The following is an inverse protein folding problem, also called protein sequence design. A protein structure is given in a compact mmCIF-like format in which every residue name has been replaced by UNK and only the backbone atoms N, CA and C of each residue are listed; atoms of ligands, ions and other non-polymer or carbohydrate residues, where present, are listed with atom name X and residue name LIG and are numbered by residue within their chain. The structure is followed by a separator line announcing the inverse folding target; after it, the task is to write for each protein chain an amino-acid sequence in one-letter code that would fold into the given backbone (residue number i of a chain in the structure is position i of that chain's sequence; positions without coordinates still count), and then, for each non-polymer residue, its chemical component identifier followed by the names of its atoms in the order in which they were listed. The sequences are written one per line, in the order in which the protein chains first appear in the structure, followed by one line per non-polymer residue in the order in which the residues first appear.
data_IF_562800193071
#
_entry.id   IF_562800193071
#
_cell.length_a   1.000
_cell.length_b   1.000
_cell.length_c   1.000
_cell.angle_alpha   90.00
_cell.angle_beta   90.00
_cell.angle_gamma   90.00
#
_symmetry.space_group_name_H-M   'P 1'
#
loop_
_entity.id
_entity.type
_entity.pdbx_description
1 polymer ?
#
# COMPACT_ATOMS: atom_id res chain seq x y z
N UNK A 1 -13.40 -12.25 -33.83
CA UNK A 1 -12.70 -13.25 -33.24
C UNK A 1 -13.57 -14.25 -32.97
N UNK A 2 -13.21 -15.40 -33.76
CA UNK A 2 -14.00 -17.00 -33.20
C UNK A 2 -14.25 -17.36 -32.32
N UNK A 3 -15.53 -17.40 -31.11
CA UNK A 3 -15.83 -17.59 -30.45
C UNK A 3 -14.48 -18.36 -29.56
N UNK A 4 -13.89 -19.36 -29.90
CA UNK A 4 -12.97 -20.70 -29.34
C UNK A 4 -11.66 -19.46 -29.23
N UNK A 5 -10.98 -18.24 -29.54
CA UNK A 5 -9.83 -17.19 -29.56
C UNK A 5 -10.00 -16.52 -28.36
N UNK A 6 -11.28 -16.19 -28.40
CA UNK A 6 -11.91 -15.62 -26.98
C UNK A 6 -11.93 -16.03 -25.71
N UNK A 7 -12.24 -17.60 -25.87
CA UNK A 7 -12.09 -18.14 -24.74
C UNK A 7 -10.97 -18.70 -23.93
N UNK A 8 -10.09 -18.93 -25.22
CA UNK A 8 -8.38 -19.29 -25.00
C UNK A 8 -8.13 -18.57 -24.19
N UNK A 9 -8.08 -17.09 -24.63
CA UNK A 9 -7.44 -15.89 -23.85
C UNK A 9 -8.24 -15.77 -22.84
N UNK A 10 -8.67 -15.67 -22.52
CA UNK A 10 -10.11 -16.25 -21.08
C UNK A 10 -8.87 -16.89 -19.75
N UNK A 11 -9.23 -18.03 -20.74
CA UNK A 11 -8.17 -19.39 -19.95
C UNK A 11 -6.57 -19.19 -20.04
N UNK A 12 -6.32 -18.42 -20.54
CA UNK A 12 -5.22 -18.05 -20.43
C UNK A 12 -4.53 -16.58 -19.35
N UNK A 13 -5.82 -15.77 -19.45
CA UNK A 13 -5.46 -14.58 -18.04
C UNK A 13 -5.81 -15.53 -16.78
N UNK A 14 -6.89 -16.44 -16.90
CA UNK A 14 -7.33 -17.43 -15.72
C UNK A 14 -6.08 -17.95 -15.29
N UNK A 15 -5.35 -18.62 -15.87
CA UNK A 15 -3.85 -19.10 -15.69
C UNK A 15 -3.07 -18.59 -15.48
N UNK A 16 -2.83 -16.87 -15.93
CA UNK A 16 -2.14 -16.17 -15.18
C UNK A 16 -1.98 -16.05 -13.88
N UNK A 17 -3.98 -15.54 -13.78
CA UNK A 17 -3.96 -14.89 -12.34
C UNK A 17 -3.31 -16.28 -11.64
N UNK A 18 -3.96 -17.46 -11.17
CA UNK A 18 -3.80 -18.46 -10.33
C UNK A 18 -2.02 -18.31 -10.65
N UNK A 19 -1.17 -18.64 -11.27
CA UNK A 19 0.14 -18.51 -11.17
C UNK A 19 1.20 -17.15 -10.50
N UNK A 20 0.14 -16.05 -10.23
CA UNK A 20 0.04 -14.84 -9.12
C UNK A 20 0.96 -13.77 -10.94
N UNK A 21 0.77 -13.99 -11.99
CA UNK A 21 1.52 -12.63 -13.20
C UNK A 21 0.21 -12.06 -13.41
N UNK A 22 0.03 -11.37 -12.47
CA UNK A 22 -1.01 -10.30 -12.40
C UNK A 22 -0.94 -9.16 -13.40
N UNK A 23 0.56 -8.45 -13.48
CA UNK A 23 0.93 -7.66 -14.43
C UNK A 23 0.48 -8.00 -15.85
N UNK A 24 0.95 -9.49 -16.40
CA UNK A 24 0.66 -9.95 -17.73
C UNK A 24 -0.90 -9.97 -17.90
N UNK A 25 -1.62 -10.73 -16.66
CA UNK A 25 -2.96 -11.06 -17.03
C UNK A 25 -3.35 -9.82 -17.45
N UNK A 26 -3.55 -8.62 -16.48
CA UNK A 26 -3.66 -7.16 -16.77
C UNK A 26 -3.38 -6.45 -18.10
N UNK A 27 -2.51 -6.53 -18.95
CA UNK A 27 -1.96 -6.60 -19.99
C UNK A 27 -2.73 -7.21 -21.15
N UNK A 28 -2.58 -8.37 -20.81
CA UNK A 28 -3.86 -9.33 -21.49
C UNK A 28 -4.91 -8.70 -21.68
N UNK A 29 -6.01 -8.52 -20.25
CA UNK A 29 -7.30 -7.97 -20.41
C UNK A 29 -7.11 -6.01 -21.26
N UNK A 30 -6.39 -5.45 -20.81
CA UNK A 30 -6.60 -4.11 -21.57
C UNK A 30 -6.18 -4.26 -23.32
N UNK A 31 -5.24 -5.34 -23.78
CA UNK A 31 -4.84 -5.56 -24.91
C UNK A 31 -6.30 -6.05 -25.82
N UNK A 32 -7.25 -7.25 -24.84
CA UNK A 32 -8.39 -7.38 -25.59
C UNK A 32 -9.38 -6.15 -25.42
N UNK A 33 -9.34 -5.41 -24.39
CA UNK A 33 -10.30 -4.63 -24.37
C UNK A 33 -10.23 -3.05 -25.25
N UNK A 34 -8.71 -3.34 -25.82
CA UNK A 34 -8.72 -2.36 -27.41
C UNK A 34 -9.44 -2.67 -28.46
N UNK A 35 -9.59 -4.23 -28.77
CA UNK A 35 -10.00 -4.58 -29.94
C UNK A 35 -11.55 -4.33 -29.04
N UNK A 36 -11.84 -5.10 -28.04
CA UNK A 36 -13.17 -5.14 -27.97
C UNK A 36 -13.95 -4.57 -26.68
N UNK A 37 -14.05 -3.07 -26.58
CA UNK A 37 -14.27 -2.96 -25.48
C UNK A 37 -15.54 -3.26 -24.04
N UNK A 38 -16.06 -3.63 -24.88
CA UNK A 38 -17.11 -4.06 -24.23
C UNK A 38 -17.55 -5.20 -23.99
N UNK A 39 -15.99 -6.34 -23.85
CA UNK A 39 -16.55 -7.44 -23.57
C UNK A 39 -16.27 -7.58 -22.26
N UNK A 40 -17.33 -8.08 -21.68
CA UNK A 40 -17.82 -8.31 -19.98
C UNK A 40 -16.83 -9.54 -19.71
N UNK A 41 -16.69 -10.56 -20.22
CA UNK A 41 -15.40 -11.21 -19.45
C UNK A 41 -13.95 -10.70 -19.00
N UNK A 42 -13.86 -9.27 -20.44
CA UNK A 42 -12.36 -9.39 -19.85
C UNK A 42 -12.48 -7.57 -18.78
N UNK A 43 -13.69 -7.62 -18.80
CA UNK A 43 -14.15 -6.01 -18.27
C UNK A 43 -13.84 -6.46 -16.27
N UNK A 44 -14.85 -8.13 -16.73
CA UNK A 44 -15.06 -8.58 -14.87
C UNK A 44 -13.20 -8.69 -14.74
N UNK A 45 -12.72 -9.24 -15.42
CA UNK A 45 -10.99 -9.59 -14.73
C UNK A 45 -10.24 -8.81 -14.80
N UNK A 46 -10.33 -7.73 -15.35
CA UNK A 46 -9.83 -6.33 -15.24
C UNK A 46 -10.36 -5.24 -14.14
N UNK A 47 -11.06 -5.47 -13.78
CA UNK A 47 -12.24 -4.49 -12.55
C UNK A 47 -11.33 -5.48 -11.50
N UNK A 48 -11.57 -7.05 -11.33
CA UNK A 48 -11.04 -7.46 -9.79
C UNK A 48 -9.45 -7.68 -10.25
N UNK A 49 -9.04 -7.59 -11.28
CA UNK A 49 -7.14 -7.33 -10.83
C UNK A 49 -7.20 -5.92 -10.39
N UNK A 50 -7.96 -4.81 -11.02
CA UNK A 50 -7.85 -3.48 -10.52
C UNK A 50 -7.86 -3.27 -9.15
N UNK A 51 -8.66 -3.42 -8.53
CA UNK A 51 -9.32 -4.05 -7.42
C UNK A 51 -8.32 -4.54 -6.15
N UNK A 52 -7.60 -5.40 -6.47
CA UNK A 52 -6.26 -5.97 -5.81
C UNK A 52 -5.32 -5.25 -5.82
N UNK A 53 -4.89 -4.61 -6.56
CA UNK A 53 -3.81 -3.41 -6.86
C UNK A 53 -4.49 -2.09 -6.69
N UNK A 54 -5.19 -2.09 -6.06
CA UNK A 54 -5.91 -0.85 -5.09
C UNK A 54 -6.14 0.39 -6.25
N UNK A 55 -6.37 -0.40 -7.66
CA UNK A 55 -6.62 1.09 -8.74
C UNK A 55 -8.40 0.71 -8.27
N UNK A 56 -8.55 1.89 -7.81
CA UNK A 56 -9.60 1.69 -7.59
C UNK A 56 -10.92 2.44 -8.63
N UNK A 57 -10.27 3.61 -9.27
CA UNK A 57 -10.74 4.15 -10.68
C UNK A 57 -10.72 3.31 -11.84
N UNK A 58 -10.01 1.99 -12.00
CA UNK A 58 -10.02 1.67 -13.33
C UNK A 58 -10.99 0.42 -12.73
N UNK A 59 -10.86 -0.07 -11.09
CA UNK A 59 -12.02 -0.96 -10.86
C UNK A 59 -13.27 -0.72 -10.78
N UNK A 60 -13.69 0.54 -10.54
CA UNK A 60 -15.03 0.93 -10.62
C UNK A 60 -15.75 1.22 -12.41
N UNK A 61 -14.79 2.09 -13.17
CA UNK A 61 -15.25 1.75 -14.74
C UNK A 61 -15.37 0.50 -15.44
N UNK A 62 -14.60 0.16 -14.95
CA UNK A 62 -14.38 -1.79 -15.20
C UNK A 62 -15.71 -2.33 -15.02
N UNK A 63 -16.13 -2.59 -13.50
CA UNK A 63 -17.29 -3.41 -12.94
C UNK A 63 -18.80 -2.78 -13.22
N UNK A 64 -18.94 -1.20 -12.91
CA UNK A 64 -19.85 -0.17 -13.52
C UNK A 64 -20.73 -0.97 -15.05
N UNK A 65 -19.72 -0.56 -15.92
CA UNK A 65 -19.81 -1.32 -17.32
C UNK A 65 -19.93 -2.79 -16.97
N UNK A 66 -19.47 -3.54 -16.60
CA UNK A 66 -20.00 -4.87 -16.54
C UNK A 66 -21.49 -5.16 -15.99
N UNK A 67 -22.39 -4.52 -14.83
CA UNK A 67 -22.84 -4.06 -14.38
C UNK A 67 -24.09 -3.61 -14.84
N UNK A 68 -24.13 -2.81 -16.52
CA UNK A 68 -24.33 -2.36 -17.35
C UNK A 68 -24.48 -3.14 -18.37
N UNK A 69 -23.99 -3.92 -18.82
CA UNK A 69 -24.18 -4.67 -20.05
C UNK A 69 -24.98 -6.17 -19.67
N UNK A 70 -24.64 -6.68 -18.30
CA UNK A 70 -24.30 -7.95 -18.03
C UNK A 70 -24.90 -7.53 -16.35
N UNK A 71 -25.97 -7.14 -15.90
CA UNK A 71 -26.38 -6.84 -14.47
C UNK A 71 -26.22 -8.03 -12.96
N UNK A 72 -26.66 -9.32 -14.12
CA UNK A 72 -26.30 -10.43 -13.74
C UNK A 72 -24.63 -11.81 -13.76
N UNK A 73 -23.91 -10.80 -14.04
CA UNK A 73 -22.73 -11.19 -14.36
C UNK A 73 -21.94 -11.94 -12.46
N UNK A 74 -21.55 -12.80 -12.61
CA UNK A 74 -21.10 -13.68 -10.91
C UNK A 74 -20.51 -12.49 -10.48
N UNK A 75 -20.37 -11.95 -9.05
CA UNK A 75 -19.59 -11.31 -8.62
C UNK A 75 -19.74 -9.84 -8.99
N UNK A 76 -19.87 -9.11 -10.01
CA UNK A 76 -20.01 -7.90 -10.28
C UNK A 76 -20.40 -7.08 -9.37
N UNK A 77 -21.76 -7.48 -8.82
CA UNK A 77 -22.39 -6.18 -7.63
C UNK A 77 -21.63 -6.06 -6.52
N UNK A 78 -20.70 -7.27 -6.20
CA UNK A 78 -20.24 -7.17 -4.71
C UNK A 78 -18.80 -6.85 -5.27
N UNK A 79 -18.44 -6.65 -6.20
CA UNK A 79 -16.87 -6.08 -6.53
C UNK A 79 -16.97 -5.05 -6.63
N UNK A 80 -17.91 -4.56 -6.83
CA UNK A 80 -18.43 -3.05 -7.44
C UNK A 80 -18.87 -2.81 -5.63
N UNK A 81 -19.61 -3.01 -5.13
CA UNK A 81 -19.35 -2.54 -3.85
C UNK A 81 -18.38 -2.38 -2.79
N UNK A 82 -17.78 -3.36 -2.88
CA UNK A 82 -16.32 -3.19 -2.28
C UNK A 82 -15.57 -1.99 -3.11
N UNK A 83 -15.63 -1.84 -4.11
CA UNK A 83 -14.54 -0.86 -4.94
C UNK A 83 -14.76 1.04 -4.06
N UNK A 84 -16.50 0.82 -4.19
CA UNK A 84 -17.10 1.66 -3.39
C UNK A 84 -16.65 2.38 -1.68
N UNK A 85 -16.72 1.19 -1.56
CA UNK A 85 -16.31 1.15 0.01
C UNK A 85 -14.98 1.74 0.58
N UNK A 86 -13.72 0.95 -0.57
CA UNK A 86 -12.37 1.56 -0.05
C UNK A 86 -12.39 2.89 -1.00
N UNK A 87 -13.36 2.96 -1.38
CA UNK A 87 -13.09 4.90 -1.98
C UNK A 87 -13.74 5.71 -1.14
N UNK A 88 -14.08 4.82 0.12
CA UNK A 88 -14.89 6.10 1.51
C UNK A 88 -16.11 6.53 0.84
N UNK A 89 -16.94 5.74 -0.18
CA UNK A 89 -18.54 6.32 -0.73
C UNK A 89 -19.54 5.13 -0.47
N UNK A 90 -19.52 4.58 1.04
CA UNK A 90 -20.69 4.07 1.53
C UNK A 90 -22.36 4.04 1.26
N UNK A 91 -22.16 5.01 0.63
CA UNK A 91 -23.82 5.65 0.54
C UNK A 91 -24.05 4.69 -0.77
N UNK A 92 -23.06 5.04 -2.09
CA UNK A 92 -23.06 4.44 -3.35
C UNK A 92 -22.97 2.94 -3.08
N UNK A 93 -22.09 2.28 -2.35
CA UNK A 93 -21.83 0.69 -1.97
C UNK A 93 -23.09 0.22 -1.87
N UNK A 94 -23.90 0.81 -1.00
CA UNK A 94 -25.33 -0.23 -0.90
C UNK A 94 -26.09 -0.92 -1.47
N UNK A 95 -26.81 0.04 -3.05
CA UNK A 95 -27.59 -0.85 -3.73
C UNK A 95 -26.76 -1.86 -4.25
N UNK A 96 -25.87 -1.71 -4.82
CA UNK A 96 -24.59 -2.53 -5.28
C UNK A 96 -24.61 -3.89 -4.41
N UNK A 97 -24.48 -3.89 -3.21
CA UNK A 97 -24.49 -5.12 -2.03
C UNK A 97 -25.77 -5.57 -1.98
N UNK A 98 -26.82 -5.19 -1.99
CA UNK A 98 -28.14 -5.27 -2.06
C UNK A 98 -28.48 -6.26 -3.11
N UNK A 99 -28.34 -5.92 -4.76
CA UNK A 99 -28.31 -6.71 -5.90
C UNK A 99 -27.06 -8.17 -5.61
N UNK A 100 -26.10 -8.29 -5.03
CA UNK A 100 -25.40 -9.02 -4.46
C UNK A 100 -25.74 -10.17 -3.98
N UNK A 101 -26.51 -9.41 -3.02
CA UNK A 101 -27.56 -11.05 -2.04
C UNK A 101 -29.00 -11.13 -2.48
N UNK A 102 -29.49 -9.75 -3.69
CA UNK A 102 -30.74 -10.57 -3.99
C UNK A 102 -30.02 -11.73 -5.18
N UNK A 103 -29.05 -11.82 -5.59
CA UNK A 103 -28.71 -12.89 -6.76
C UNK A 103 -27.85 -13.90 -5.96
N UNK A 104 -27.33 -13.82 -4.61
CA UNK A 104 -26.98 -15.04 -3.79
C UNK A 104 -27.38 -14.87 -1.99
N UNK A 105 -28.62 -14.74 -1.89
CA UNK A 105 -29.03 -15.30 -0.57
C UNK A 105 -28.04 -15.60 0.23
N UNK A 106 -27.04 -16.43 0.16
CA UNK A 106 -26.37 -17.35 0.67
C UNK A 106 -25.02 -16.10 0.96
N UNK A 107 -24.79 -15.43 0.56
CA UNK A 107 -23.54 -14.51 0.58
C UNK A 107 -23.08 -13.72 1.92
N UNK A 108 -22.76 -14.43 2.60
CA UNK A 108 -22.42 -13.79 3.98
C UNK A 108 -21.58 -12.31 3.68
N UNK A 109 -20.71 -12.70 3.03
CA UNK A 109 -19.60 -11.31 2.46
C UNK A 109 -20.45 -10.12 2.36
N UNK A 110 -21.04 -10.22 1.56
CA UNK A 110 -22.11 -9.09 0.99
C UNK A 110 -23.01 -8.45 1.81
N UNK A 111 -23.12 -9.54 2.84
CA UNK A 111 -24.05 -8.87 3.89
C UNK A 111 -23.71 -8.77 4.94
N UNK A 112 -22.35 -8.54 5.21
CA UNK A 112 -21.21 -8.06 6.32
C UNK A 112 -20.64 -6.82 5.78
N UNK A 113 -20.07 -6.18 4.42
CA UNK A 113 -20.26 -5.49 3.64
C UNK A 113 -21.31 -4.04 3.67
N UNK A 114 -22.31 -4.58 3.53
CA UNK A 114 -23.64 -4.21 3.69
C UNK A 114 -23.85 -3.31 4.77
N UNK A 115 -23.98 -4.85 5.79
CA UNK A 115 -23.87 -4.19 7.28
C UNK A 115 -22.89 -2.89 7.77
N UNK A 116 -21.70 -3.38 7.43
CA UNK A 116 -20.31 -1.97 7.69
C UNK A 116 -20.81 -0.19 6.90
N UNK A 117 -21.73 -0.55 5.87
CA UNK A 117 -21.70 0.76 5.13
C UNK A 117 -22.94 1.12 5.24
N UNK A 118 -24.08 0.41 6.15
CA UNK A 118 -25.12 1.08 6.66
C UNK A 118 -24.39 1.29 7.97
N UNK A 119 -23.86 1.02 8.88
CA UNK A 119 -23.39 1.53 9.91
C UNK A 119 -22.65 2.50 10.06
N UNK A 120 -21.81 2.66 9.06
CA UNK A 120 -21.34 4.17 8.53
C UNK A 120 -22.07 5.26 8.63
N UNK A 121 -23.03 4.98 7.70
CA UNK A 121 -24.14 6.12 7.74
C UNK A 121 -25.11 6.36 8.81
N UNK A 122 -24.52 5.71 10.13
CA UNK A 122 -25.87 5.94 11.37
C UNK A 122 -27.17 4.99 11.16
N UNK A 123 -27.03 4.40 10.19
CA UNK A 123 -28.17 3.35 9.78
C UNK A 123 -28.58 1.93 10.65
N UNK A 124 -27.75 1.95 12.35
CA UNK A 124 -27.67 1.15 12.80
C UNK A 124 -28.53 0.27 12.97
N UNK A 125 -29.81 -0.13 12.91
CA UNK A 125 -31.07 -0.56 13.02
C UNK A 125 -30.80 -1.96 11.89
N UNK A 126 -30.72 -1.44 10.99
CA UNK A 126 -30.40 -2.05 9.12
C UNK A 126 -29.13 -2.76 9.45
N UNK A 127 -27.84 -2.24 9.91
CA UNK A 127 -26.84 -2.34 9.70
C UNK A 127 -26.08 -3.51 10.54
N UNK A 128 -27.14 -3.93 11.79
CA UNK A 128 -27.27 -4.88 12.73
C UNK A 128 -27.78 -5.99 12.51
N UNK A 129 -28.87 -5.88 11.46
CA UNK A 129 -29.57 -7.11 11.17
C UNK A 129 -28.92 -7.51 9.87
N UNK A 130 -28.28 -7.19 9.43
CA UNK A 130 -27.31 -7.47 7.87
C UNK A 130 -26.34 -8.30 8.52
N UNK A 131 -25.05 -7.44 9.11
CA UNK A 131 -24.45 -8.08 10.15
C UNK A 131 -25.04 -9.68 10.74
N UNK A 132 -25.90 -9.82 11.29
CA UNK A 132 -26.83 -11.28 12.14
C UNK A 132 -26.81 -11.79 10.73
N UNK A 133 -27.64 -11.73 9.28
CA UNK A 133 -27.68 -12.30 8.79
C UNK A 133 -26.01 -13.17 8.46
N UNK A 134 -25.38 -12.04 8.30
CA UNK A 134 -23.73 -12.81 7.51
C UNK A 134 -23.28 -13.87 8.71
N UNK A 135 -23.57 -13.52 9.88
CA UNK A 135 -23.14 -14.36 11.02
C UNK A 135 -23.80 -15.85 10.94
N UNK A 136 -24.97 -15.49 10.87
CA UNK A 136 -26.11 -17.02 10.36
C UNK A 136 -25.31 -17.68 9.01
N UNK A 137 -25.16 -17.10 8.57
CA UNK A 137 -24.70 -17.52 7.10
C UNK A 137 -23.12 -18.13 6.84
N UNK A 138 -22.68 -17.04 7.62
CA UNK A 138 -20.99 -18.06 7.69
C UNK A 138 -20.08 -17.14 9.14
N UNK A 139 -20.32 -18.28 10.21
CA UNK A 139 -20.08 -17.37 11.08
C UNK A 139 -18.11 -17.24 11.41
N UNK A 140 -17.38 -18.50 10.62
CA UNK A 140 -16.17 -17.89 10.53
C UNK A 140 -15.83 -16.69 9.84
N UNK A 141 -16.42 -17.02 8.68
CA UNK A 141 -15.95 -15.48 7.60
C UNK A 141 -16.59 -14.36 8.28
N UNK A 142 -17.43 -14.33 8.87
CA UNK A 142 -17.95 -13.21 9.55
C UNK A 142 -16.99 -12.52 10.74
N UNK A 143 -16.89 -13.18 11.84
CA UNK A 143 -15.72 -13.44 12.63
C UNK A 143 -14.42 -12.83 11.32
N UNK A 144 -13.72 -13.29 10.83
CA UNK A 144 -12.70 -12.70 10.12
C UNK A 144 -12.78 -11.39 9.32
N UNK A 145 -14.04 -11.10 9.09
CA UNK A 145 -14.01 -9.92 8.72
C UNK A 145 -14.09 -8.79 9.11
N UNK A 146 -14.98 -9.40 10.76
CA UNK A 146 -14.79 -8.35 11.90
C UNK A 146 -13.45 -8.06 12.76
N UNK A 147 -13.16 -9.45 12.68
CA UNK A 147 -11.41 -8.95 13.29
C UNK A 147 -10.50 -8.45 12.33
N UNK A 148 -10.83 -7.86 11.19
CA UNK A 148 -9.95 -7.45 9.71
C UNK A 148 -10.49 -5.80 10.02
N UNK A 149 -11.71 -5.72 10.50
CA UNK A 149 -12.15 -4.62 10.40
C UNK A 149 -11.79 -3.73 11.65
N UNK A 150 -11.90 -4.46 12.74
CA UNK A 150 -11.61 -3.94 14.38
C UNK A 150 -10.34 -3.53 14.35
N UNK A 151 -8.88 -4.25 13.50
CA UNK A 151 -7.62 -4.09 13.11
C UNK A 151 -7.56 -2.62 12.65
N UNK A 152 -8.35 -2.52 11.24
CA UNK A 152 -8.20 -1.33 10.33
C UNK A 152 -8.61 -0.27 11.87
N UNK A 153 -9.52 -0.08 12.35
CA UNK A 153 -9.87 0.85 13.56
C UNK A 153 -8.94 1.09 14.45
N UNK A 154 -8.09 -0.04 14.71
CA UNK A 154 -6.61 0.38 15.67
C UNK A 154 -7.19 -0.43 16.64
N UNK A 155 -8.81 -1.43 16.66
CA UNK A 155 -9.07 -1.91 17.99
C UNK A 155 -8.04 -3.41 17.95
N UNK A 156 -6.80 -3.46 18.39
CA UNK A 156 -5.81 -4.72 18.12
C UNK A 156 -6.25 -5.53 19.03
N UNK A 157 -6.35 -5.56 20.45
CA UNK A 157 -6.94 -6.48 21.04
C UNK A 157 -8.09 -7.55 20.84
N UNK A 158 -9.08 -6.64 20.54
CA UNK A 158 -10.70 -7.03 20.39
C UNK A 158 -10.20 -7.64 18.83
N UNK A 159 -9.17 -7.31 17.65
CA UNK A 159 -9.35 -8.21 16.51
C UNK A 159 -7.88 -9.37 17.04
N UNK A 160 -7.45 -9.41 17.83
CA UNK A 160 -6.54 -10.76 18.00
C UNK A 160 -7.18 -11.74 18.94
N UNK A 161 -8.25 -11.24 20.10
CA UNK A 161 -9.32 -11.66 20.56
C UNK A 161 -9.55 -13.11 19.29
N UNK A 162 -10.88 -12.27 18.63
CA UNK A 162 -11.59 -12.88 17.42
C UNK A 162 -10.58 -14.15 16.30
N UNK A 163 -9.31 -13.33 16.18
CA UNK A 163 -8.41 -13.82 15.34
C UNK A 163 -8.42 -15.07 15.84
N UNK A 164 -7.49 -15.06 17.36
CA UNK A 164 -7.36 -16.32 18.12
C UNK A 164 -8.39 -17.26 18.12
N UNK A 165 -9.48 -17.17 18.38
CA UNK A 165 -10.67 -18.12 18.33
C UNK A 165 -11.00 -18.45 17.02
N UNK A 166 -10.61 -17.77 15.89
CA UNK A 166 -10.71 -18.14 14.59
C UNK A 166 -9.40 -19.64 14.39
N UNK A 167 -8.34 -19.18 14.74
CA UNK A 167 -7.48 -20.56 14.95
C UNK A 167 -7.06 -21.80 15.49
N UNK A 168 -8.29 -21.77 16.87
CA UNK A 168 -8.56 -22.36 17.43
C UNK A 168 -9.51 -23.42 17.21
N UNK A 169 -10.65 -22.89 16.03
CA UNK A 169 -11.69 -23.66 15.83
C UNK A 169 -10.79 -24.38 14.20
N UNK A 170 -10.22 -23.33 13.50
CA UNK A 170 -9.74 -23.39 12.43
C UNK A 170 -7.83 -23.39 12.52
N UNK A 171 -6.68 -24.29 12.65
CA UNK A 171 -5.73 -24.16 13.04
C UNK A 171 -4.78 -23.64 11.45
N UNK A 172 -5.80 -23.92 10.30
CA UNK A 172 -5.13 -23.76 8.97
C UNK A 172 -5.20 -22.61 8.58
N UNK A 173 -6.43 -21.90 9.05
CA UNK A 173 -7.23 -20.30 8.71
C UNK A 173 -5.53 -19.66 7.68
N UNK A 174 -5.20 -19.44 7.06
CA UNK A 174 -4.22 -18.28 6.93
C UNK A 174 -4.29 -17.05 7.34
N UNK A 175 -5.77 -16.31 6.55
CA UNK A 175 -5.75 -15.02 6.81
C UNK A 175 -5.92 -14.89 8.46
N UNK A 176 -6.45 -15.20 9.17
CA UNK A 176 -6.39 -15.27 10.66
C UNK A 176 -5.05 -14.99 11.34
N UNK A 177 -4.49 -16.67 10.83
CA UNK A 177 -2.99 -16.13 10.76
C UNK A 177 -2.12 -14.66 10.19
N UNK A 178 -2.25 -14.08 9.02
CA UNK A 178 -1.97 -13.12 8.64
C UNK A 178 -2.24 -11.95 9.51
N UNK A 179 -3.32 -12.21 10.11
CA UNK A 179 -3.78 -11.01 10.42
C UNK A 179 -3.12 -10.55 12.23
N UNK A 180 -2.76 -11.83 13.16
CA UNK A 180 -2.17 -12.04 14.08
C UNK A 180 -0.59 -11.95 14.02
N UNK A 181 -0.30 -12.23 12.96
CA UNK A 181 1.12 -11.65 12.79
C UNK A 181 1.34 -10.19 12.04
N UNK A 182 0.60 -9.97 11.42
CA UNK A 182 0.15 -8.44 11.34
C UNK A 182 0.13 -7.41 12.88
N UNK A 183 -1.01 -7.90 13.48
CA UNK A 183 -1.02 -7.58 15.30
C UNK A 183 0.14 -7.34 15.72
N UNK A 184 0.81 -8.59 15.67
CA UNK A 184 2.17 -9.05 16.59
C UNK A 184 2.98 -8.06 16.37
N UNK A 185 3.38 -7.95 14.68
CA UNK A 185 4.45 -6.79 14.14
C UNK A 185 3.81 -5.42 14.90
N UNK A 186 2.89 -4.68 14.86
CA UNK A 186 2.00 -3.18 15.28
C UNK A 186 2.48 -3.73 16.74
N UNK A 187 2.16 -4.45 17.49
CA UNK A 187 2.55 -4.62 19.01
C UNK A 187 4.09 -4.24 19.17
N UNK A 188 4.85 -4.44 18.05
CA UNK A 188 6.87 -4.74 18.29
C UNK A 188 6.70 -6.41 19.17
N UNK A 189 5.77 -7.35 19.01
CA UNK A 189 6.23 -8.37 19.05
C UNK A 189 7.13 -9.25 18.11
N UNK A 190 8.04 -8.81 17.20
CA UNK A 190 8.73 -8.97 16.19
C UNK A 190 8.88 -10.54 15.88
N UNK A 191 9.89 -11.12 17.38
CA UNK A 191 9.37 -13.07 17.33
C UNK A 191 8.41 -13.52 17.30
N UNK A 192 7.48 -12.97 17.88
CA UNK A 192 5.87 -14.04 18.01
C UNK A 192 5.45 -13.44 16.67
N UNK A 193 5.57 -12.31 15.96
CA UNK A 193 5.43 -12.46 14.44
C UNK A 193 5.92 -13.18 12.93
N UNK A 194 7.49 -13.43 13.59
CA UNK A 194 8.12 -14.62 12.75
C UNK A 194 7.71 -15.75 12.99
N UNK A 195 7.47 -16.06 14.14
CA UNK A 195 6.59 -17.40 14.51
C UNK A 195 5.35 -18.20 13.70
N UNK A 196 4.72 -16.76 13.76
CA UNK A 196 3.38 -17.14 13.53
C UNK A 196 2.94 -17.13 11.84
N UNK A 197 4.02 -15.88 11.29
CA UNK A 197 4.13 -16.04 9.68
C UNK A 197 4.60 -17.08 8.83
N UNK A 198 5.56 -17.61 9.49
CA UNK A 198 6.87 -19.09 9.20
C UNK A 198 5.56 -20.03 9.08
N UNK A 199 4.29 -19.90 9.98
CA UNK A 199 3.80 -21.25 10.23
C UNK A 199 2.62 -20.81 9.11
N UNK A 200 1.93 -19.69 8.80
CA UNK A 200 1.25 -19.37 7.59
C UNK A 200 1.94 -19.47 6.11
N UNK A 201 3.00 -19.38 6.31
CA UNK A 201 3.95 -19.33 4.49
C UNK A 201 4.12 -21.11 4.55
N UNK A 202 4.35 -21.95 5.69
CA UNK A 202 3.77 -23.51 5.56
C UNK A 202 3.20 -24.04 4.90
N UNK A 203 1.84 -23.80 5.54
CA UNK A 203 0.59 -23.74 5.35
C UNK A 203 0.28 -23.10 3.89
N UNK A 204 0.36 -22.25 2.96
CA UNK A 204 -0.15 -21.34 1.91
C UNK A 204 1.41 -20.60 1.44
N UNK A 205 2.34 -21.52 0.82
CA UNK A 205 3.97 -20.41 0.24
C UNK A 205 3.56 -19.91 -0.98
N UNK A 206 2.02 -19.88 -1.10
CA UNK A 206 1.80 -19.06 -2.76
C UNK A 206 1.24 -17.51 -2.11
N UNK A 207 1.10 -17.48 -0.48
CA UNK A 207 0.31 -16.35 -0.18
C UNK A 207 1.71 -15.48 -0.09
N UNK A 208 1.79 -14.89 -1.04
CA UNK A 208 2.85 -13.88 -1.11
C UNK A 208 2.85 -12.06 0.13
N UNK A 209 1.21 -12.51 0.51
CA UNK A 209 1.19 -11.08 1.66
C UNK A 209 2.08 -11.70 3.02
N UNK A 210 2.13 -12.74 3.51
CA UNK A 210 2.78 -13.56 4.17
C UNK A 210 4.44 -13.44 4.06
N UNK A 211 4.51 -13.97 3.40
CA UNK A 211 6.11 -13.39 3.41
C UNK A 211 6.53 -11.89 3.34
N UNK A 212 5.91 -10.92 2.86
CA UNK A 212 6.32 -9.80 3.28
C UNK A 212 6.00 -8.76 4.67
N UNK A 213 5.11 -9.35 4.92
CA UNK A 213 5.11 -9.07 6.52
C UNK A 213 6.21 -9.64 7.43
N UNK A 214 6.48 -11.04 7.05
CA UNK A 214 7.96 -11.76 7.80
C UNK A 214 8.70 -10.74 7.17
N UNK A 215 8.99 -10.85 5.97
CA UNK A 215 10.19 -9.62 6.12
C UNK A 215 10.41 -8.29 6.52
N UNK A 216 9.08 -7.60 6.76
CA UNK A 216 9.06 -6.76 7.81
C UNK A 216 9.43 -6.62 9.22
N UNK A 217 9.03 -8.15 9.52
CA UNK A 217 8.84 -8.60 10.85
C UNK A 217 10.59 -8.91 11.42
N UNK A 218 11.04 -9.72 10.46
CA UNK A 218 12.81 -9.59 10.25
C UNK A 218 13.74 -8.68 10.07
N UNK A 219 13.02 -7.60 9.04
CA UNK A 219 14.02 -5.95 9.46
C UNK A 219 13.96 -4.95 10.56
N UNK A 220 13.07 -5.12 11.34
CA UNK A 220 12.56 -4.38 12.48
C UNK A 220 13.41 -5.31 13.73
N UNK A 221 13.74 -6.68 12.83
CA UNK A 221 14.67 -7.36 14.37
C UNK A 221 16.26 -7.11 13.68
N UNK A 222 16.59 -6.14 13.17
CA UNK A 222 17.69 -6.16 12.36
C UNK A 222 18.24 -7.06 11.37
N UNK A 223 17.35 -8.25 10.75
CA UNK A 223 18.26 -9.30 9.84
C UNK A 223 17.48 -9.47 8.92
N UNK A 224 18.25 -8.35 7.96
CA UNK A 224 18.52 -7.90 6.93
C UNK A 224 18.54 -9.07 5.94
N UNK A 225 19.86 -9.66 6.29
CA UNK A 225 19.50 -10.78 5.17
C UNK A 225 19.00 -11.50 5.06
N UNK A 226 18.60 -12.45 6.04
CA UNK A 226 17.39 -13.40 6.34
C UNK A 226 16.20 -12.84 5.54
N UNK A 227 15.83 -11.59 5.74
CA UNK A 227 14.67 -10.86 4.68
C UNK A 227 15.45 -10.45 3.45
N UNK A 228 16.26 -10.23 2.89
CA UNK A 228 16.45 -10.42 1.84
C UNK A 228 16.27 -11.87 1.24
N UNK A 229 16.80 -13.14 1.50
CA UNK A 229 17.26 -14.38 1.28
C UNK A 229 15.85 -14.93 1.01
N UNK A 230 14.91 -14.48 2.03
CA UNK A 230 13.06 -14.49 2.44
C UNK A 230 12.39 -14.23 0.90
N UNK A 231 12.77 -13.11 0.61
CA UNK A 231 12.07 -12.11 -0.71
C UNK A 231 12.34 -12.63 -1.88
N UNK A 232 13.96 -13.17 -2.04
CA UNK A 232 14.53 -14.15 -3.09
C UNK A 232 13.39 -15.43 -3.28
N UNK A 233 13.10 -16.24 -1.80
CA UNK A 233 12.62 -17.34 -2.54
C UNK A 233 11.18 -16.62 -2.76
N UNK A 234 10.22 -16.31 -2.05
CA UNK A 234 9.24 -15.18 -2.64
C UNK A 234 9.06 -15.42 -4.08
N UNK A 235 10.46 -15.06 -4.58
CA UNK A 235 9.81 -14.91 -6.09
C UNK A 235 10.11 -15.82 -6.93
N UNK A 236 10.50 -16.54 -6.15
CA UNK A 236 10.21 -18.12 -7.46
C UNK A 236 8.71 -18.42 -7.35
N UNK A 237 8.06 -18.04 -6.37
CA UNK A 237 6.65 -18.20 -6.24
C UNK A 237 5.80 -17.45 -7.42
N UNK A 238 6.15 -15.94 -7.62
CA UNK A 238 5.81 -14.78 -8.44
C UNK A 238 6.88 -14.16 -8.88
N UNK A 239 7.83 -14.39 -9.94
CA UNK A 239 8.67 -13.57 -10.07
C UNK A 239 8.26 -12.16 -11.02
N UNK A 240 7.18 -11.77 -11.38
CA UNK A 240 6.73 -10.40 -11.75
C UNK A 240 5.67 -9.99 -10.53
N UNK A 241 6.23 -9.85 -9.55
CA UNK A 241 5.40 -9.31 -8.18
C UNK A 241 6.53 -7.85 -7.74
N UNK A 242 5.98 -6.83 -8.14
CA UNK A 242 6.60 -5.91 -8.28
C UNK A 242 6.73 -4.89 -6.83
N UNK A 243 5.57 -5.13 -5.39
CA UNK A 243 5.52 -4.86 -4.08
C UNK A 243 6.68 -6.10 -4.02
N UNK A 244 7.34 -7.38 -4.00
CA UNK A 244 8.07 -8.13 -3.83
C UNK A 244 9.52 -7.70 -4.38
N UNK A 245 10.05 -7.10 -5.19
CA UNK A 245 10.92 -6.27 -6.21
C UNK A 245 11.44 -5.48 -5.25
N UNK A 246 10.35 -4.19 -4.64
CA UNK A 246 10.23 -3.13 -4.16
C UNK A 246 11.02 -3.59 -3.03
N UNK A 247 9.96 -4.54 -1.97
CA UNK A 247 10.38 -5.08 -0.92
C UNK A 247 11.73 -5.43 -0.60
N UNK A 248 12.33 -6.40 -1.85
CA UNK A 248 13.88 -7.20 -1.88
C UNK A 248 15.06 -5.47 -1.94
N UNK A 249 14.20 -4.59 -2.70
CA UNK A 249 15.60 -3.77 -2.80
C UNK A 249 16.16 -2.62 -1.60
N UNK A 250 14.80 -2.12 -1.17
CA UNK A 250 14.57 -2.00 -0.08
C UNK A 250 15.30 -2.53 1.17
N UNK A 251 15.13 -3.82 1.77
CA UNK A 251 16.20 -4.57 1.79
C UNK A 251 17.58 -4.87 2.07
N UNK A 252 17.73 -4.90 0.18
CA UNK A 252 19.30 -4.70 -0.02
C UNK A 252 19.91 -3.30 0.29
N UNK A 253 19.10 -1.94 -0.11
CA UNK A 253 19.50 -0.55 0.25
C UNK A 253 20.03 -0.95 1.75
N UNK A 254 19.41 -1.45 3.04
CA UNK A 254 19.55 -1.35 4.31
C UNK A 254 20.94 -2.10 4.41
N UNK A 255 21.13 -2.93 3.52
CA UNK A 255 22.15 -3.56 3.97
C UNK A 255 23.38 -3.43 3.19
N UNK A 256 23.55 -2.25 2.20
CA UNK A 256 24.37 -1.44 1.57
C UNK A 256 24.83 -2.45 0.70
N UNK A 257 23.97 -3.19 -0.41
CA UNK A 257 24.00 -3.80 -1.56
C UNK A 257 23.41 -2.92 -2.43
N UNK A 258 23.72 -1.58 -2.93
CA UNK A 258 22.90 -0.80 -3.41
C UNK A 258 22.70 -0.83 -5.00
N UNK A 259 24.30 -1.75 -5.42
CA UNK A 259 23.76 -1.90 -7.11
C UNK A 259 22.93 -3.19 -7.53
N UNK A 260 22.76 -4.10 -6.28
CA UNK A 260 21.68 -4.58 -6.10
C UNK A 260 20.21 -4.16 -6.27
N UNK A 261 20.51 -3.33 -5.04
CA UNK A 261 18.80 -2.18 -4.54
C UNK A 261 18.73 -1.76 -5.92
N UNK A 262 19.65 -1.02 -6.82
CA UNK A 262 19.09 -0.56 -8.01
C UNK A 262 18.47 -1.13 -8.97
N UNK A 263 18.98 -2.50 -9.22
CA UNK A 263 18.72 -3.53 -9.92
C UNK A 263 17.14 -3.72 -9.75
N UNK A 264 16.80 -3.99 -8.32
CA UNK A 264 15.55 -4.35 -8.07
C UNK A 264 14.31 -3.59 -8.13
N UNK A 265 14.72 -2.82 -7.45
CA UNK A 265 14.24 -1.05 -7.79
C UNK A 265 13.64 -0.92 -9.56
N UNK A 266 14.80 -1.29 -10.41
CA UNK A 266 14.78 -0.92 -11.93
C UNK A 266 13.61 -1.83 -12.13
N UNK A 267 13.36 -3.10 -11.82
CA UNK A 267 12.50 -4.39 -11.95
C UNK A 267 11.12 -4.07 -11.47
N UNK A 268 10.83 -3.64 -10.14
CA UNK A 268 9.62 -3.23 -9.67
C UNK A 268 8.83 -2.16 -10.35
N UNK A 269 9.58 -0.99 -10.96
CA UNK A 269 9.38 0.03 -11.92
C UNK A 269 8.37 -0.41 -13.29
N UNK A 270 9.97 -1.58 -13.77
CA UNK A 270 9.56 -1.97 -15.18
C UNK A 270 7.98 -3.16 -15.12
N UNK A 271 7.76 -3.77 -14.07
CA UNK A 271 6.55 -4.46 -13.64
C UNK A 271 4.73 -3.65 -13.37
N UNK A 272 5.32 -2.61 -12.61
CA UNK A 272 4.88 -1.81 -11.94
C UNK A 272 4.78 -0.38 -12.51
N UNK A 273 4.67 0.26 -13.24
CA UNK A 273 4.95 1.98 -13.77
C UNK A 273 4.72 2.66 -12.54
N UNK A 274 3.17 2.14 -12.08
CA UNK A 274 2.73 2.94 -10.88
C UNK A 274 3.43 3.55 -9.53
N UNK A 275 4.12 2.65 -9.32
CA UNK A 275 4.94 2.23 -7.85
C UNK A 275 5.62 3.26 -7.27
N UNK A 276 4.85 4.43 -7.37
CA UNK A 276 5.75 5.35 -6.36
C UNK A 276 6.65 5.14 -5.48
N UNK A 277 6.88 4.47 -4.80
CA UNK A 277 7.54 4.08 -3.46
C UNK A 277 8.67 3.99 -3.99
N UNK A 278 8.91 2.70 -5.41
CA UNK A 278 10.24 2.14 -6.03
C UNK A 278 10.97 2.95 -6.98
N UNK A 279 9.62 3.99 -7.23
CA UNK A 279 10.95 5.40 -8.40
C UNK A 279 11.55 6.40 -6.62
N UNK A 280 10.59 6.59 -5.88
CA UNK A 280 11.34 7.24 -4.88
C UNK A 280 13.11 6.27 -3.97
N UNK A 281 12.52 4.60 -3.83
CA UNK A 281 13.79 4.22 -3.51
C UNK A 281 14.91 4.11 -4.78
N UNK A 282 14.31 3.89 -5.73
CA UNK A 282 15.41 4.21 -6.96
C UNK A 282 16.27 5.52 -6.94
N UNK A 283 15.57 6.04 -6.75
CA UNK A 283 15.71 7.47 -6.87
C UNK A 283 17.23 7.99 -5.90
N UNK A 284 16.92 7.41 -4.25
CA UNK A 284 17.74 7.57 -3.34
C UNK A 284 19.09 6.39 -3.70
N UNK A 285 18.71 5.41 -3.97
CA UNK A 285 20.05 4.34 -4.04
C UNK A 285 20.49 4.77 -5.17
N UNK A 286 20.31 5.87 -6.17
CA UNK A 286 21.16 5.39 -7.85
C UNK A 286 21.93 7.21 -7.27
N UNK A 287 21.64 8.36 -6.22
CA UNK A 287 21.84 9.65 -5.75
C UNK A 287 22.89 8.64 -4.82
N UNK A 288 22.79 7.64 -3.78
CA UNK A 288 23.83 7.18 -2.83
C UNK A 288 24.88 6.46 -3.99
N UNK A 289 24.54 6.38 -5.23
CA UNK A 289 25.80 5.45 -6.52
C UNK A 289 26.50 6.64 -6.60
N UNK A 290 26.06 7.81 -6.45
CA UNK A 290 26.69 8.87 -7.41
C UNK A 290 25.79 9.49 -8.92
N UNK A 291 24.83 8.53 -9.30
CA UNK A 291 24.20 8.92 -10.21
C UNK A 291 22.93 9.69 -10.05
N UNK A 292 23.41 10.87 -10.27
CA UNK A 292 22.21 12.00 -10.22
C UNK A 292 21.49 12.22 -11.03
N UNK A 293 22.22 12.04 -12.64
CA UNK A 293 21.15 12.34 -13.06
C UNK A 293 20.15 10.90 -13.35
N UNK A 294 20.41 9.62 -12.98
CA UNK A 294 19.09 9.19 -12.94
C UNK A 294 18.19 8.87 -11.54
N UNK A 295 18.84 9.34 -10.40
CA UNK A 295 18.45 9.73 -9.43
C UNK A 295 17.12 10.59 -9.77
N UNK A 296 17.78 12.08 -10.13
CA UNK A 296 16.58 13.30 -10.77
C UNK A 296 15.69 12.34 -11.50
N UNK A 297 15.41 11.68 -12.71
CA UNK A 297 14.86 10.81 -13.63
C UNK A 297 13.54 10.36 -12.05
N UNK A 298 14.00 9.50 -11.82
CA UNK A 298 12.92 8.50 -10.67
C UNK A 298 12.43 9.34 -9.68
N UNK A 299 12.91 10.77 -9.58
CA UNK A 299 12.06 11.49 -8.59
C UNK A 299 10.89 12.26 -9.21
N UNK A 300 11.95 12.83 -10.45
CA UNK A 300 10.61 13.38 -11.54
C UNK A 300 9.79 12.64 -12.03
N UNK A 301 9.58 10.91 -12.03
CA UNK A 301 8.99 10.10 -12.25
C UNK A 301 8.15 9.96 -11.08
N UNK A 302 8.13 9.94 -10.25
CA UNK A 302 7.63 9.63 -8.64
C UNK A 302 6.48 10.81 -8.22
N UNK A 303 7.09 11.70 -8.60
CA UNK A 303 6.45 13.22 -8.71
C UNK A 303 5.30 13.51 -9.81
N UNK A 304 5.68 12.81 -10.71
CA UNK A 304 4.52 12.66 -12.30
C UNK A 304 3.30 12.27 -11.33
N UNK A 305 3.90 10.74 -10.91
CA UNK A 305 2.62 9.61 -10.25
C UNK A 305 2.08 10.71 -9.25
N UNK A 306 2.38 10.69 -8.03
CA UNK A 306 1.60 11.14 -7.05
C UNK A 306 2.67 12.95 -6.61
N UNK A 307 2.26 14.27 -7.27
CA UNK A 307 2.51 15.37 -6.83
C UNK A 307 2.31 15.99 -5.51
N UNK A 308 1.22 15.53 -5.03
CA UNK A 308 1.36 16.33 -3.55
C UNK A 308 2.38 15.56 -2.10
N UNK A 309 3.14 14.59 -2.92
CA UNK A 309 3.79 13.56 -1.81
C UNK A 309 5.09 14.70 -2.01
N UNK A 310 4.87 15.40 -0.46
CA UNK A 310 6.18 16.60 -0.54
C UNK A 310 7.28 16.30 -0.12
N UNK A 311 7.79 14.96 0.69
CA UNK A 311 9.27 14.10 0.11
C UNK A 311 9.64 14.14 -1.03
N UNK A 312 9.17 13.78 -1.80
CA UNK A 312 9.31 13.95 -3.36
C UNK A 312 10.24 14.94 -3.96
N UNK A 313 9.77 15.86 -3.32
CA UNK A 313 10.15 17.36 -4.06
C UNK A 313 11.48 17.86 -3.15
N UNK A 314 11.80 17.17 -1.83
CA UNK A 314 12.15 17.28 -0.75
C UNK A 314 13.42 16.50 -1.02
N UNK A 315 13.27 15.60 -1.53
CA UNK A 315 14.26 14.79 -2.44
C UNK A 315 15.23 15.14 -3.29
N UNK A 316 14.72 15.79 -4.60
CA UNK A 316 15.13 16.64 -5.21
C UNK A 316 15.69 18.22 -4.89
N UNK A 317 15.15 18.83 -3.82
CA UNK A 317 15.95 20.21 -3.03
C UNK A 317 17.44 20.01 -2.69
N UNK A 318 17.05 18.51 -2.10
CA UNK A 318 18.84 17.96 -1.57
C UNK A 318 19.79 17.80 -2.25
N UNK A 319 19.40 17.83 -3.75
CA UNK A 319 20.82 17.21 -4.68
C UNK A 319 21.14 18.63 -5.04
N UNK A 320 22.46 18.65 -4.30
CA UNK A 320 23.11 20.43 -5.00
C UNK A 320 22.84 20.69 -6.10
N UNK A 321 23.11 19.58 -7.50
CA UNK A 321 23.15 20.21 -8.81
C UNK A 321 21.65 20.59 -9.21
N UNK A 322 20.58 20.15 -8.69
CA UNK A 322 19.37 20.17 -8.76
C UNK A 322 18.95 21.55 -8.61
N UNK A 323 18.26 22.33 -9.80
CA UNK A 323 17.43 23.27 -9.64
C UNK A 323 15.92 23.84 -9.91
N UNK A 324 15.01 23.92 -8.83
CA UNK A 324 13.58 23.73 -9.67
C UNK A 324 13.58 24.99 -10.88
N UNK A 325 12.72 24.67 -11.93
CA UNK A 325 12.02 25.57 -12.73
C UNK A 325 11.55 26.61 -11.57
N UNK A 326 11.02 27.74 -12.27
CA UNK A 326 9.11 28.41 -12.09
C UNK A 326 8.46 28.29 -11.69
N UNK A 327 7.71 27.47 -12.74
CA UNK A 327 6.85 26.19 -13.09
C UNK A 327 6.48 25.31 -11.95
N UNK A 328 7.79 25.27 -11.28
CA UNK A 328 7.95 23.86 -10.31
C UNK A 328 7.83 24.84 -9.20
N UNK A 329 8.17 25.94 -8.80
CA UNK A 329 8.08 26.59 -7.69
C UNK A 329 6.78 27.05 -7.56
N UNK A 330 5.74 27.68 -8.44
CA UNK A 330 4.22 27.47 -8.56
C UNK A 330 3.58 26.97 -8.25
N UNK A 331 3.68 25.64 -9.01
CA UNK A 331 2.73 24.01 -8.93
C UNK A 331 3.18 23.84 -7.38
N UNK A 332 4.46 23.67 -6.58
CA UNK A 332 4.61 23.50 -5.13
C UNK A 332 3.99 24.67 -4.14
N UNK A 333 3.65 25.98 -4.53
CA UNK A 333 3.10 27.02 -3.89
C UNK A 333 1.50 26.85 -3.99
N UNK A 334 1.12 26.39 -5.04
CA UNK A 334 -0.34 26.27 -5.41
C UNK A 334 -1.03 24.85 -4.19
N UNK A 335 0.10 24.08 -4.35
CA UNK A 335 0.02 22.61 -3.61
C UNK A 335 0.25 22.81 -1.63
N UNK A 336 1.24 23.38 -1.95
CA UNK A 336 1.42 24.04 -0.15
C UNK A 336 0.31 24.81 0.31
N UNK A 337 -0.36 25.60 -0.35
CA UNK A 337 -1.60 26.49 -0.10
C UNK A 337 -3.06 25.74 -0.27
N UNK A 338 -3.46 24.22 -0.12
CA UNK A 338 -4.27 23.21 -0.56
C UNK A 338 -4.56 22.74 1.17
N UNK A 339 -5.58 23.05 1.77
CA UNK A 339 -6.38 22.50 2.73
C UNK A 339 -6.00 21.42 3.21
N UNK A 340 -6.25 20.44 2.41
CA UNK A 340 -6.58 19.21 2.63
C UNK A 340 -4.88 18.06 2.53
N UNK A 341 -3.77 19.44 2.27
CA UNK A 341 -2.90 18.71 1.88
C UNK A 341 -2.05 18.57 3.80
N UNK A 342 -1.78 17.01 3.25
CA UNK A 342 -1.24 16.42 5.05
C UNK A 342 0.19 17.79 5.72
N UNK A 343 -0.10 17.37 6.87
CA UNK A 343 1.47 17.97 7.72
C UNK A 343 2.77 17.77 6.95
N UNK A 344 3.02 16.62 7.39
CA UNK A 344 4.68 15.86 6.83
C UNK A 344 4.69 16.88 4.89
N UNK A 345 3.78 17.00 4.59
CA UNK A 345 4.24 17.23 3.06
C UNK A 345 4.29 18.49 2.86
N UNK A 346 3.31 19.36 3.71
CA UNK A 346 3.56 20.71 3.78
C UNK A 346 5.17 21.27 4.42
N UNK A 347 5.52 20.44 6.01
CA UNK A 347 6.65 20.20 5.85
C UNK A 347 7.79 20.32 4.85
N UNK A 348 7.85 19.54 4.18
CA UNK A 348 8.37 19.14 2.80
C UNK A 348 8.35 19.82 2.00
N UNK A 349 7.52 20.13 1.51
CA UNK A 349 7.12 21.85 0.42
C UNK A 349 7.82 22.71 0.92
N UNK A 350 7.15 23.11 2.27
CA UNK A 350 8.19 24.79 2.86
C UNK A 350 9.79 25.02 2.63
N UNK A 351 10.53 23.22 2.70
CA UNK A 351 12.19 23.61 3.26
C UNK A 351 12.02 23.28 1.60
N UNK A 352 11.35 22.69 0.43
CA UNK A 352 11.57 22.73 -1.09
C UNK A 352 12.01 23.91 -1.71
N UNK A 353 10.41 24.77 -0.97
CA UNK A 353 10.56 26.25 -1.67
C UNK A 353 11.70 27.19 -0.93
N UNK A 354 11.81 26.68 0.68
CA UNK A 354 13.15 27.41 0.58
C UNK A 354 14.50 27.43 0.34
N UNK A 355 14.58 26.24 0.00
CA UNK A 355 15.64 25.61 -0.96
C UNK A 355 15.92 26.45 -2.26
N UNK A 356 14.47 26.40 -3.03
CA UNK A 356 14.39 26.94 -4.47
C UNK A 356 15.16 28.64 -4.27
N UNK A 357 14.43 29.21 -3.34
CA UNK A 357 14.41 30.70 -3.26
C UNK A 357 15.82 30.80 -2.84
N UNK A 358 16.49 29.75 -1.77
CA UNK A 358 17.83 30.10 -1.61
C UNK A 358 18.62 29.94 -2.57
N UNK A 359 18.70 28.99 -3.52
CA UNK A 359 19.00 29.06 -4.86
C UNK A 359 18.95 29.69 -5.82
N UNK A 360 17.76 30.67 -5.64
CA UNK A 360 17.68 31.62 -6.45
C UNK A 360 18.46 33.34 -5.73
N UNK A 361 19.36 33.09 -4.76
CA UNK A 361 19.75 34.31 -3.64
C UNK A 361 18.64 34.89 -3.04
N UNK A 362 17.50 34.84 -3.29
CA UNK A 362 16.17 35.55 -2.69
C UNK A 362 16.63 34.43 -0.95
N UNK A 363 17.13 35.77 -0.28
CA UNK A 363 17.34 35.26 1.16
C UNK A 363 16.13 35.19 2.17
N UNK A 364 15.24 36.72 1.53
CA UNK A 364 14.12 37.12 2.71
C UNK A 364 13.24 36.03 2.32
N UNK A 365 12.55 35.79 1.07
CA UNK A 365 12.10 34.38 0.78
C UNK A 365 12.26 32.88 1.25
N UNK A 366 13.75 32.93 1.22
CA UNK A 366 14.03 31.50 1.74
C UNK A 366 13.65 30.97 3.15
N UNK A 367 13.84 32.06 3.78
CA UNK A 367 13.54 32.69 5.41
C UNK A 367 12.65 32.21 6.02
N UNK A 368 11.60 33.05 5.04
CA UNK A 368 10.01 32.61 5.28
C UNK A 368 9.29 31.38 5.01
N UNK A 369 10.02 31.02 3.75
CA UNK A 369 9.74 29.50 4.09
C UNK A 369 10.10 28.43 5.19
N UNK A 370 11.31 28.61 5.16
CA UNK A 370 12.11 27.69 5.98
C UNK A 370 11.39 27.87 7.69
N UNK A 371 10.97 29.21 7.85
CA UNK A 371 10.21 29.37 9.25
C UNK A 371 8.86 28.60 9.23
N UNK A 372 7.98 28.88 7.87
CA UNK A 372 6.87 27.89 7.92
C UNK A 372 6.86 26.87 8.43
N UNK A 373 7.79 25.92 7.61
CA UNK A 373 8.24 24.59 7.50
C UNK A 373 8.33 24.29 9.02
N UNK A 374 9.28 25.02 10.14
CA UNK A 374 10.07 24.48 11.26
C UNK A 374 8.54 24.86 11.94
N UNK A 375 7.97 25.56 11.70
CA UNK A 375 6.64 25.96 12.90
C UNK A 375 5.51 24.47 12.90
N UNK A 376 5.32 24.31 11.52
CA UNK A 376 5.04 22.46 11.38
C UNK A 376 5.19 22.35 11.78
N UNK A 377 6.50 21.87 11.40
CA UNK A 377 7.30 20.48 12.19
C UNK A 377 7.30 20.57 13.53
N UNK A 378 7.73 21.67 14.02
CA UNK A 378 7.55 21.95 15.62
C UNK A 378 6.00 21.85 16.12
N UNK A 379 4.91 21.88 15.71
CA UNK A 379 4.01 21.41 16.17
C UNK A 379 3.54 19.90 16.41
N UNK A 380 4.50 18.95 15.48
CA UNK A 380 4.21 17.67 15.00
C UNK A 380 5.75 16.83 15.80
N UNK A 381 6.17 17.77 16.34
CA UNK A 381 7.35 16.91 17.91
C UNK A 381 6.77 17.52 18.83
N UNK A 382 7.35 16.91 19.79
CA UNK A 382 6.63 16.18 21.18
C UNK A 382 8.49 16.98 21.94
N UNK A 383 8.66 17.77 22.06
CA UNK A 383 10.70 18.19 22.47
C UNK A 383 10.66 18.73 24.06
N UNK A 384 10.97 17.83 24.98
CA UNK A 384 11.40 17.88 25.92
C UNK A 384 12.76 17.95 25.90
N UNK A 385 12.77 19.70 26.66
CA UNK A 385 14.40 19.88 26.76
C UNK A 385 15.05 19.66 27.64
N UNK A 386 14.25 19.18 28.75
CA UNK A 386 15.17 18.50 30.37
C UNK A 386 15.57 17.09 29.66
N UNK A 387 14.75 16.30 29.47
CA UNK A 387 14.84 15.00 28.54
C UNK A 387 16.13 15.19 27.46
N UNK A 388 16.17 16.10 26.54
CA UNK A 388 17.70 16.35 25.84
C UNK A 388 18.55 16.59 25.98
N UNK A 389 18.73 17.61 27.07
CA UNK A 389 19.62 18.11 28.60
C UNK A 389 20.57 16.19 29.23
N UNK A 390 19.24 16.10 30.23
CA UNK A 390 19.93 14.61 30.91
C UNK A 390 20.60 13.49 29.60
N UNK A 391 20.17 13.34 28.59
CA UNK A 391 20.65 12.45 27.39
C UNK A 391 21.86 13.12 26.53
N UNK A 392 22.18 14.66 27.08
CA UNK A 392 23.16 15.03 26.47
C UNK A 392 24.45 14.93 27.72
N UNK A 393 24.32 14.76 28.61
CA UNK A 393 25.04 14.31 30.10
C UNK A 393 25.59 13.15 30.03
N UNK A 394 24.73 12.34 30.02
CA UNK A 394 24.60 11.09 29.79
C UNK A 394 26.09 10.76 28.76
N UNK A 395 25.74 11.28 27.36
CA UNK A 395 26.58 11.28 26.17
C UNK A 395 28.29 11.28 26.96
N UNK A 396 27.94 12.69 27.57
CA UNK A 396 29.27 12.99 28.20
C UNK A 396 30.17 12.44 29.20
N UNK A 397 29.16 11.30 29.67
CA UNK A 397 29.91 10.34 30.62
C UNK A 397 30.35 9.26 29.79
N UNK A 398 29.65 9.07 29.26
CA UNK A 398 30.38 7.91 28.21
C UNK A 398 31.05 8.25 27.61
N UNK A 399 31.26 9.17 26.81
CA UNK A 399 32.25 9.72 25.84
C UNK A 399 33.25 11.00 26.48
N UNK A 400 33.66 9.97 27.81
CA UNK A 400 35.06 10.52 28.44
C UNK A 400 35.89 10.62 27.93
N UNK A 401 37.06 11.46 28.04
CA UNK A 401 38.05 11.13 27.52
C UNK A 401 39.10 9.89 27.44
N UNK A 402 38.97 9.16 28.68
CA UNK A 402 39.54 7.83 28.92
C UNK A 402 38.98 6.91 27.78
N UNK A 403 37.61 7.01 27.44
CA UNK A 403 36.85 6.40 25.90
C UNK A 403 37.73 6.43 25.19
N UNK A 404 38.56 7.66 25.07
CA UNK A 404 39.09 7.87 23.43
C UNK A 404 40.80 7.86 23.66
N UNK A 405 41.03 7.60 24.98
CA UNK A 405 42.48 7.08 25.26
C UNK A 405 43.02 5.23 25.03
#
# INVERSE_FOLDING_TARGET
MDGQGSRKLFEQVINLLKNGSESEAENLCRSQLAEYPRDVNFLSLLGSISLRKNDFATAEKSLKTVAEIAPGYPRVQEDLGTVLLNMGRPQEAILPLQKAIEQNPQNATAFFKLGGALKSLGRDEAGDAALKMASELSPAQANLERATQLFAQGKFRESEEIAKKILEDNPREVNAGLLLGRIAIHARAFKQAEKLLKRVIKIAPKFILAWHELSNALREQGKDEEAIELLEEALLFDTENATTHYQLAAALAVAGRTADSASAYKQAVQIDPNLVGAYLGLGHTLKTMGDLEGGIAAYKQARKLKPNIGEISFSLSNLKTFRFSDLEIEDMKRRLNNPNLDQPSKVAFSFSLGKAYEDMKKYDEAFEFYLRGNEIHRSLVTYDPVQTEVSNEKLKEVFSKDFFD
#
